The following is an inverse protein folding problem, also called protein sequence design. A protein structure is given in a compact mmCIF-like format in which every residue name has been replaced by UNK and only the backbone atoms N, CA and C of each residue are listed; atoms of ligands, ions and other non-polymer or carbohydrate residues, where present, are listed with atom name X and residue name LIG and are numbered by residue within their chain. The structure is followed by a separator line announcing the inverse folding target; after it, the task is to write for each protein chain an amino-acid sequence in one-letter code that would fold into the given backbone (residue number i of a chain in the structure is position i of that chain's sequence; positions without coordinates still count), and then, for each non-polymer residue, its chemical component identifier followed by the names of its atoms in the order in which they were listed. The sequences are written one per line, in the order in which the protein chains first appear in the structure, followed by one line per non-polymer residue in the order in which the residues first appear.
data_IF_903064548791
#
_entry.id   IF_903064548791
#
_cell.length_a   1.000
_cell.length_b   1.000
_cell.length_c   1.000
_cell.angle_alpha   90.00
_cell.angle_beta   90.00
_cell.angle_gamma   90.00
#
_symmetry.space_group_name_H-M   'P 1'
#
loop_
_entity.id
_entity.type
_entity.pdbx_description
1 polymer ?
#
# COMPACT_ATOMS: atom_id res chain seq x y z
N UNK A 1 14.90 4.42 10.12
CA UNK A 1 14.12 4.26 9.17
C UNK A 1 12.95 4.23 9.96
N UNK A 2 12.48 3.11 10.11
CA UNK A 2 11.13 2.58 11.02
C UNK A 2 10.50 3.60 12.24
N UNK A 3 11.20 4.36 13.12
CA UNK A 3 10.93 5.21 14.22
C UNK A 3 10.49 6.35 13.01
N UNK A 4 10.89 6.88 12.25
CA UNK A 4 10.84 7.80 11.50
C UNK A 4 9.85 7.92 10.78
N UNK A 5 8.78 6.50 10.30
CA UNK A 5 7.47 6.49 9.83
C UNK A 5 6.42 7.00 10.43
N UNK A 6 6.67 6.88 11.95
CA UNK A 6 5.63 8.01 12.80
C UNK A 6 4.50 6.59 12.94
N UNK A 7 4.19 5.83 12.13
CA UNK A 7 2.94 4.35 11.88
C UNK A 7 3.56 3.10 11.52
N UNK A 8 2.99 2.20 11.77
CA UNK A 8 2.91 0.96 11.57
C UNK A 8 3.34 0.99 9.74
N UNK A 9 4.27 0.54 9.39
CA UNK A 9 4.78 0.02 7.72
C UNK A 9 3.94 -0.52 7.06
N UNK A 10 2.70 -0.19 7.24
CA UNK A 10 1.76 -1.52 6.83
C UNK A 10 0.39 -0.34 5.54
N UNK A 11 0.59 -0.97 4.37
CA UNK A 11 -0.35 -0.80 3.77
C UNK A 11 -0.95 -1.98 2.30
N UNK A 12 -2.68 -1.19 2.84
CA UNK A 12 -3.16 -2.49 1.54
C UNK A 12 -3.63 -1.49 0.19
N UNK A 13 -2.33 -2.23 -0.68
CA UNK A 13 -2.21 -1.79 -1.98
C UNK A 13 -3.63 -2.24 -2.90
N UNK A 14 -4.37 -3.02 -2.27
CA UNK A 14 -6.02 -3.99 -3.15
C UNK A 14 -6.37 -4.04 -2.86
N UNK A 15 -8.13 -3.50 -3.20
CA UNK A 15 -9.15 -3.88 -1.93
C UNK A 15 -9.83 -4.77 -3.68
N UNK A 16 -10.27 -6.36 -3.45
CA UNK A 16 -11.14 -6.71 -4.20
C UNK A 16 -12.34 -7.05 -3.27
N UNK A 17 -14.05 -7.54 -4.20
CA UNK A 17 -14.75 -7.69 -3.23
C UNK A 17 -15.93 -7.65 -4.79
N UNK A 18 -17.21 -8.90 -4.64
CA UNK A 18 -18.16 -8.72 -5.09
C UNK A 18 -19.19 -7.84 -5.07
N UNK A 19 -19.45 -6.60 -6.11
CA UNK A 19 -20.24 -5.98 -5.66
C UNK A 19 -21.84 -6.37 -5.07
N UNK A 20 -22.67 -5.63 -3.53
CA UNK A 20 -23.51 -6.38 -2.90
C UNK A 20 -24.99 -5.90 -3.84
N UNK A 21 -25.01 -5.70 -5.07
CA UNK A 21 -26.27 -5.00 -5.63
C UNK A 21 -26.44 -6.05 -6.98
N UNK A 22 -25.38 -6.08 -7.82
CA UNK A 22 -25.20 -6.75 -9.16
C UNK A 22 -24.18 -8.20 -9.42
N UNK A 23 -23.73 -8.52 -7.99
CA UNK A 23 -23.07 -9.51 -7.93
C UNK A 23 -21.42 -9.09 -9.11
N UNK A 24 -21.03 -7.94 -9.79
CA UNK A 24 -20.11 -7.65 -10.13
C UNK A 24 -18.56 -7.89 -9.62
N UNK A 25 -17.72 -8.53 -9.91
CA UNK A 25 -16.63 -8.37 -9.53
C UNK A 25 -15.87 -7.18 -9.37
N UNK A 26 -15.31 -6.53 -8.26
CA UNK A 26 -14.58 -4.89 -8.63
C UNK A 26 -13.20 -5.28 -7.92
N UNK A 27 -12.84 -4.57 -8.24
CA UNK A 27 -11.29 -4.15 -7.78
C UNK A 27 -10.55 -2.36 -7.74
N UNK A 28 -9.91 -2.14 -6.87
CA UNK A 28 -9.39 -1.31 -6.46
C UNK A 28 -8.02 -1.14 -5.90
N UNK A 29 -7.37 -0.67 -6.30
CA UNK A 29 -6.21 -0.10 -5.98
C UNK A 29 -6.11 1.65 -5.55
N UNK A 30 -5.00 1.35 -4.83
CA UNK A 30 -4.25 2.64 -4.08
C UNK A 30 -2.83 2.96 -3.85
N UNK A 31 -2.10 3.75 -4.86
CA UNK A 31 -0.56 3.80 -4.56
C UNK A 31 -0.16 3.68 -3.58
N UNK A 32 1.06 3.40 -3.53
CA UNK A 32 1.98 3.29 -1.95
C UNK A 32 1.89 5.04 -1.41
N UNK A 33 1.45 4.71 -0.04
CA UNK A 33 2.11 6.32 0.51
C UNK A 33 3.38 6.83 0.54
N UNK A 34 3.36 8.22 0.24
CA UNK A 34 4.96 8.83 -0.09
C UNK A 34 6.08 8.58 0.96
N UNK A 35 5.19 8.37 2.27
CA UNK A 35 6.35 7.94 3.12
C UNK A 35 6.65 6.62 3.22
N UNK A 36 5.93 5.52 2.90
CA UNK A 36 6.67 3.89 2.66
C UNK A 36 7.39 4.27 1.70
N UNK A 37 6.88 4.96 0.34
CA UNK A 37 7.45 4.73 -0.86
C UNK A 37 9.41 5.47 -0.79
N UNK A 38 9.08 6.30 0.66
CA UNK A 38 10.35 7.10 0.81
C UNK A 38 11.59 5.83 1.57
N UNK A 39 10.71 5.45 2.77
CA UNK A 39 11.17 4.55 3.19
C UNK A 39 11.86 3.42 2.54
N UNK A 40 11.34 2.78 1.84
CA UNK A 40 11.84 1.69 0.77
C UNK A 40 13.30 1.97 0.43
N UNK A 41 12.80 3.12 -0.07
CA UNK A 41 13.94 3.83 -1.06
C UNK A 41 15.30 4.12 -0.37
N UNK A 42 15.24 4.03 0.68
CA UNK A 42 15.69 4.33 1.46
C UNK A 42 16.91 2.95 2.55
N UNK A 43 15.97 2.06 2.08
CA UNK A 43 16.18 0.43 2.55
C UNK A 43 16.92 -0.36 1.08
N UNK A 44 16.51 0.13 0.21
CA UNK A 44 17.40 -0.84 -0.93
C UNK A 44 18.85 -0.95 -1.02
N UNK A 45 19.10 -2.10 -1.07
CA UNK A 45 19.95 -2.51 -1.54
C UNK A 45 20.86 -1.45 -2.32
N UNK A 46 21.85 -1.13 -2.33
CA UNK A 46 23.39 -0.59 -3.72
C UNK A 46 23.39 -1.98 -4.28
N UNK A 47 23.00 -1.76 -5.79
CA UNK A 47 23.76 -2.91 -6.32
C UNK A 47 24.92 -2.67 -6.96
#
# INVERSE_FOLDING_TARGET
VGAALGRQALHAVELGFVHPVDAAPMRFSSALPADIAHALAQLRPIE
#
